data_IF_032560080154
#
_entry.id   IF_032560080154
#
_cell.length_a   1.000
_cell.length_b   1.000
_cell.length_c   1.000
_cell.angle_alpha   90.00
_cell.angle_beta   90.00
_cell.angle_gamma   90.00
#
_symmetry.space_group_name_H-M   'P 1'
#
loop_
_entity.id
_entity.type
_entity.pdbx_description
1 polymer ?
#
# COMPACT_ATOMS: atom_id res chain seq x y z
N UNK A 1 -5.96 -71.44 4.71
CA UNK A 1 -6.65 -70.30 5.31
C UNK A 1 -5.85 -69.10 5.03
N UNK A 2 -6.31 -68.25 4.19
CA UNK A 2 -5.55 -66.64 4.17
C UNK A 2 -6.07 -65.99 4.51
N UNK A 3 -5.87 -64.88 5.68
CA UNK A 3 -5.43 -63.74 6.18
C UNK A 3 -5.36 -62.61 5.93
N UNK A 4 -6.45 -61.76 4.77
CA UNK A 4 -5.86 -60.54 4.45
C UNK A 4 -6.02 -59.48 5.38
N UNK A 5 -4.84 -58.73 5.65
CA UNK A 5 -5.09 -57.62 6.52
C UNK A 5 -5.27 -56.49 5.24
N UNK A 6 -6.22 -55.36 5.42
CA UNK A 6 -6.73 -54.35 5.12
C UNK A 6 -5.76 -53.25 5.57
N UNK A 7 -5.34 -53.00 4.96
CA UNK A 7 -4.18 -51.95 5.36
C UNK A 7 -5.21 -50.22 5.14
N UNK A 8 -5.62 -49.98 5.81
CA UNK A 8 -6.48 -48.55 5.71
C UNK A 8 -5.56 -47.43 5.47
N UNK A 9 -5.62 -46.52 4.70
CA UNK A 9 -4.45 -45.74 4.27
C UNK A 9 -5.84 -44.55 4.50
N UNK A 10 -5.26 -43.37 6.04
CA UNK A 10 -5.28 -42.28 6.35
C UNK A 10 -5.13 -41.19 5.56
N UNK A 11 -5.93 -40.98 4.78
CA UNK A 11 -5.58 -39.40 4.15
C UNK A 11 -5.84 -38.40 4.79
N UNK A 12 -4.52 -38.10 5.06
CA UNK A 12 -4.69 -36.47 6.04
C UNK A 12 -5.31 -35.28 5.10
N UNK A 13 -6.53 -34.80 4.63
CA UNK A 13 -6.37 -33.48 4.66
C UNK A 13 -5.83 -32.42 5.25
N UNK A 14 -4.62 -32.30 4.54
CA UNK A 14 -4.27 -30.41 5.46
C UNK A 14 -4.97 -29.50 4.64
N UNK A 15 -5.97 -29.03 5.72
CA UNK A 15 -6.74 -27.79 5.54
C UNK A 15 -5.30 -26.50 5.61
N UNK A 16 -4.86 -26.09 4.13
CA UNK A 16 -4.27 -24.60 4.64
C UNK A 16 -5.04 -23.43 4.69
N UNK A 17 -5.47 -23.37 5.78
CA UNK A 17 -5.84 -22.01 5.98
C UNK A 17 -5.17 -21.24 5.81
N UNK A 18 -5.40 -20.63 4.87
CA UNK A 18 -4.83 -19.67 4.07
C UNK A 18 -5.30 -18.25 4.81
N UNK A 19 -5.23 -17.69 5.83
CA UNK A 19 -5.61 -16.45 6.26
C UNK A 19 -5.07 -15.00 5.19
N UNK A 20 -6.23 -14.72 4.73
CA UNK A 20 -6.33 -13.48 3.96
C UNK A 20 -7.12 -12.45 5.11
N UNK A 21 -5.97 -11.63 5.82
CA UNK A 21 -6.38 -10.85 7.24
C UNK A 21 -6.53 -9.51 6.10
N UNK A 22 -5.79 -9.17 5.09
CA UNK A 22 -5.96 -7.96 4.60
C UNK A 22 -7.14 -7.48 3.54
N UNK A 23 -7.55 -7.98 3.88
CA UNK A 23 -9.21 -7.60 3.04
C UNK A 23 -8.97 -7.20 1.29
N UNK A 24 -10.30 -7.38 0.35
CA UNK A 24 -10.20 -7.07 -0.99
C UNK A 24 -9.62 -5.65 -0.78
N UNK A 25 -8.51 -6.03 -1.96
CA UNK A 25 -7.94 -4.43 -2.55
C UNK A 25 -9.24 -3.95 -3.18
N UNK A 26 -9.45 -2.73 -2.83
CA UNK A 26 -10.38 -1.83 -3.85
C UNK A 26 -10.68 -1.74 -5.25
N UNK A 27 -11.56 -1.31 -5.66
CA UNK A 27 -11.43 -1.32 -7.00
C UNK A 27 -11.18 0.00 -7.57
N UNK A 28 -11.03 0.89 -7.53
CA UNK A 28 -10.38 2.09 -7.59
C UNK A 28 -8.76 2.72 -7.33
N UNK A 29 -8.21 1.66 -7.11
CA UNK A 29 -6.86 2.07 -7.54
C UNK A 29 -6.36 2.06 -8.60
N UNK A 30 -4.86 2.89 -8.79
CA UNK A 30 -4.48 3.42 -9.86
C UNK A 30 -5.05 4.58 -10.52
N UNK A 31 -4.41 4.81 -11.77
CA UNK A 31 -4.32 6.45 -11.93
C UNK A 31 -5.61 6.19 -13.28
N UNK A 32 -7.26 6.65 -12.81
CA UNK A 32 -7.41 6.89 -14.17
C UNK A 32 -8.32 8.56 -14.28
N UNK A 33 -8.32 8.74 -15.57
CA UNK A 33 -8.11 10.63 -16.16
C UNK A 33 -7.38 10.97 -15.88
N UNK A 34 -5.97 10.63 -15.51
CA UNK A 34 -4.47 11.06 -14.87
C UNK A 34 -3.98 11.65 -13.76
N UNK A 35 -5.32 11.15 -12.69
CA UNK A 35 -5.25 11.21 -11.51
C UNK A 35 -5.41 10.11 -10.25
N UNK A 36 -5.05 9.91 -9.26
CA UNK A 36 -5.54 8.99 -8.27
C UNK A 36 -7.15 9.52 -7.87
N UNK A 37 -7.50 7.98 -7.36
CA UNK A 37 -8.85 8.24 -6.58
C UNK A 37 -9.17 9.39 -5.37
N UNK A 38 -10.03 10.24 -5.30
CA UNK A 38 -10.19 10.96 -4.53
C UNK A 38 -10.54 10.10 -3.17
N UNK A 39 -9.78 10.78 -1.88
CA UNK A 39 -10.82 10.07 -0.56
C UNK A 39 -11.88 10.05 -0.14
N UNK A 40 -12.91 8.77 0.01
CA UNK A 40 -14.07 9.11 0.43
C UNK A 40 -13.60 9.61 1.79
N UNK A 41 -15.30 9.92 2.06
CA UNK A 41 -15.61 10.76 3.11
C UNK A 41 -15.20 10.46 4.44
N UNK A 42 -14.84 9.37 4.84
CA UNK A 42 -14.70 8.55 6.08
C UNK A 42 -12.90 9.30 6.23
N UNK A 43 -12.17 9.61 7.72
CA UNK A 43 -11.18 10.04 7.61
C UNK A 43 -9.64 9.39 7.45
N UNK A 44 -10.10 7.89 7.33
CA UNK A 44 -9.22 7.15 6.97
C UNK A 44 -8.24 7.06 6.10
N UNK A 45 -8.23 8.09 5.49
CA UNK A 45 -7.54 8.79 3.89
C UNK A 45 -6.82 9.78 3.76
N UNK A 46 -5.50 10.03 3.05
CA UNK A 46 -4.54 10.86 3.11
C UNK A 46 -4.57 11.60 1.54
N UNK A 47 -4.25 12.49 0.87
CA UNK A 47 -4.35 12.64 -0.19
C UNK A 47 -3.54 13.89 -0.93
N UNK A 48 -3.05 14.16 -1.47
CA UNK A 48 -1.91 15.11 -2.18
C UNK A 48 -2.96 16.35 -2.77
N UNK A 49 -3.99 15.57 -3.27
CA UNK A 49 -4.97 15.86 -4.49
C UNK A 49 -6.55 16.39 -3.37
N UNK A 50 -6.04 16.19 -2.28
CA UNK A 50 -7.53 16.10 -1.30
C UNK A 50 -7.88 17.52 -1.07
N UNK A 51 -8.91 17.79 -1.34
CA UNK A 51 -10.13 19.19 -1.21
C UNK A 51 -9.85 19.54 -0.31
N UNK A 52 -11.03 18.39 0.67
CA UNK A 52 -10.75 18.90 3.00
C UNK A 52 -9.85 19.36 2.94
N UNK A 53 -9.12 19.78 4.07
CA UNK A 53 -8.31 19.69 5.10
C UNK A 53 -7.15 18.60 5.63
N UNK A 54 -8.44 17.76 6.41
CA UNK A 54 -8.39 16.73 6.96
C UNK A 54 -8.06 15.48 5.81
N UNK A 55 -8.19 15.49 4.85
CA UNK A 55 -7.28 14.66 3.77
C UNK A 55 -6.37 15.23 3.40
N UNK A 56 -5.85 16.40 3.53
CA UNK A 56 -4.81 16.82 2.33
C UNK A 56 -3.20 16.38 3.04
N UNK A 57 -2.52 16.25 2.42
CA UNK A 57 -1.33 16.15 2.55
C UNK A 57 -0.25 16.77 1.30
N UNK A 58 1.02 17.31 1.51
CA UNK A 58 1.83 17.68 0.87
C UNK A 58 2.30 16.51 -0.28
N UNK A 59 2.23 16.74 -1.28
CA UNK A 59 3.20 16.09 -2.75
C UNK A 59 4.55 15.28 -1.91
N UNK A 60 5.34 14.77 -2.61
CA UNK A 60 6.66 14.72 -2.35
C UNK A 60 7.09 15.70 -3.54
N UNK A 61 8.63 16.26 -3.44
CA UNK A 61 8.69 16.86 -4.68
C UNK A 61 10.62 16.28 -4.72
N UNK A 62 10.64 16.70 -5.86
CA UNK A 62 12.29 16.08 -6.53
C UNK A 62 12.39 17.01 -7.63
N UNK A 63 13.97 16.86 -7.42
CA UNK A 63 14.87 17.90 -8.50
C UNK A 63 15.34 16.49 -9.63
N UNK A 64 15.52 17.23 -10.67
CA UNK A 64 15.94 16.26 -11.62
C UNK A 64 15.22 14.88 -12.61
N UNK A 65 16.01 14.09 -12.49
CA UNK A 65 14.96 12.77 -13.53
C UNK A 65 14.09 11.92 -12.97
N UNK A 66 12.87 11.40 -12.97
CA UNK A 66 11.26 11.21 -12.67
C UNK A 66 12.08 9.64 -12.46
N UNK A 67 13.20 9.12 -13.03
CA UNK A 67 13.72 7.56 -12.88
C UNK A 67 14.10 7.39 -12.09
N UNK A 68 15.48 8.54 -11.62
CA UNK A 68 15.78 8.51 -10.31
C UNK A 68 14.97 8.54 -9.06
N UNK A 69 14.00 9.49 -9.81
CA UNK A 69 13.24 10.01 -7.89
C UNK A 69 12.59 9.02 -7.99
N UNK A 70 12.07 8.09 -8.52
CA UNK A 70 11.58 6.17 -8.67
C UNK A 70 12.19 5.43 -8.43
N UNK A 71 13.56 5.41 -8.45
CA UNK A 71 14.73 3.99 -8.19
C UNK A 71 14.77 4.63 -6.07
N UNK A 72 14.88 5.89 -6.10
CA UNK A 72 14.96 6.33 -4.54
C UNK A 72 13.47 6.13 -3.64
N UNK A 73 12.31 6.55 -4.20
CA UNK A 73 11.11 5.71 -3.80
C UNK A 73 11.50 4.85 -3.48
N UNK A 74 11.58 3.39 -4.19
CA UNK A 74 11.00 2.75 -4.37
C UNK A 74 12.61 1.94 -2.96
N UNK A 75 13.56 2.67 -3.08
CA UNK A 75 14.69 2.35 -2.08
C UNK A 75 13.95 2.34 -0.77
N UNK A 76 13.32 3.63 0.07
CA UNK A 76 12.87 3.95 0.94
C UNK A 76 11.55 2.86 1.21
N UNK A 77 10.51 2.84 0.57
CA UNK A 77 9.26 1.47 0.61
C UNK A 77 10.20 0.26 1.09
N UNK A 78 11.00 -0.34 0.53
CA UNK A 78 12.00 -1.31 0.17
C UNK A 78 12.59 -1.40 1.63
N UNK A 79 13.16 -0.09 2.05
CA UNK A 79 13.67 0.05 3.65
C UNK A 79 12.68 0.06 4.65
N UNK A 80 11.42 0.19 4.37
CA UNK A 80 10.23 0.15 5.69
C UNK A 80 9.52 -0.95 6.06
N UNK A 81 9.49 -1.61 7.50
CA UNK A 81 8.76 -2.53 7.68
C UNK A 81 7.30 -2.75 7.23
N UNK A 82 7.18 -4.13 6.89
CA UNK A 82 5.34 -4.44 7.03
C UNK A 82 5.01 -4.02 5.66
N UNK A 83 5.76 -3.73 4.52
CA UNK A 83 5.68 -2.96 2.80
C UNK A 83 5.84 -4.22 1.92
N UNK A 84 4.81 -4.07 1.15
CA UNK A 84 4.72 -5.05 -0.17
C UNK A 84 4.47 -4.47 -1.29
N UNK A 85 5.51 -4.13 -2.11
CA UNK A 85 4.86 -3.85 -3.52
C UNK A 85 4.55 -4.39 -4.10
N UNK A 86 3.18 -3.83 -4.91
CA UNK A 86 2.62 -4.35 -5.60
C UNK A 86 2.38 -4.17 -6.92
N UNK A 87 2.77 -3.08 -7.62
CA UNK A 87 2.80 -2.61 -8.26
C UNK A 87 3.97 -1.40 -8.89
N UNK A 88 5.03 -1.36 -9.61
CA UNK A 88 5.71 -0.67 -9.59
C UNK A 88 5.76 -0.31 -11.31
N UNK A 89 5.54 0.75 -12.16
CA UNK A 89 5.26 1.23 -12.92
C UNK A 89 6.35 2.01 -13.91
N UNK A 90 6.22 3.12 -14.78
CA UNK A 90 6.94 3.97 -14.89
C UNK A 90 6.86 5.33 -14.18
N UNK A 91 5.22 5.35 -14.52
CA UNK A 91 4.66 6.67 -13.88
C UNK A 91 3.91 6.17 -12.65
N UNK A 92 3.84 4.99 -11.74
CA UNK A 92 2.79 4.81 -11.02
C UNK A 92 3.51 3.63 -9.82
N UNK A 93 3.38 3.75 -8.91
CA UNK A 93 3.54 2.78 -7.78
C UNK A 93 2.77 2.35 -6.52
N UNK A 94 2.44 1.30 -6.39
CA UNK A 94 1.34 0.63 -5.14
C UNK A 94 2.09 -0.26 -4.66
N UNK A 95 1.69 0.43 -3.09
CA UNK A 95 2.36 -0.39 -2.18
C UNK A 95 1.35 -0.64 -0.88
N UNK A 96 1.15 -1.70 -0.79
CA UNK A 96 0.81 -2.42 0.79
C UNK A 96 1.08 -2.31 2.15
N UNK A 97 1.00 -1.79 2.84
CA UNK A 97 1.36 -1.54 4.48
C UNK A 97 0.64 -2.26 5.52
N UNK A 98 0.79 -3.15 5.97
CA UNK A 98 0.19 -3.85 7.45
C UNK A 98 0.30 -3.75 8.42
N UNK A 99 -0.61 -3.43 8.96
CA UNK A 99 -0.50 -3.30 10.68
C UNK A 99 0.07 -4.43 11.72
N UNK A 100 0.59 -4.41 12.54
CA UNK A 100 1.76 -5.16 12.97
C UNK A 100 0.85 -6.16 14.07
N UNK A 101 -0.26 -5.62 14.57
CA UNK A 101 -0.98 -6.06 15.79
C UNK A 101 -2.21 -6.85 14.88
N UNK A 102 -2.57 -6.52 13.95
CA UNK A 102 -4.25 -6.95 13.12
C UNK A 102 -4.63 -6.95 12.20
N UNK A 103 -3.26 -7.20 11.14
CA UNK A 103 -2.72 -6.88 9.98
C UNK A 103 -4.11 -6.82 8.94
N UNK A 104 -4.23 -5.57 9.32
CA UNK A 104 -4.87 -4.65 8.65
C UNK A 104 -4.08 -4.10 7.28
N UNK A 105 -4.53 -3.76 6.07
CA UNK A 105 -3.73 -3.21 5.24
C UNK A 105 -4.12 -2.05 4.83
N UNK A 106 -3.33 -1.04 4.52
CA UNK A 106 -3.86 0.38 3.73
C UNK A 106 -2.92 0.31 2.45
N UNK A 107 -3.27 0.93 1.45
CA UNK A 107 -2.98 0.81 0.20
C UNK A 107 -2.51 2.36 0.42
N UNK A 108 -1.60 2.69 -0.40
CA UNK A 108 -0.44 3.54 -0.66
C UNK A 108 -0.26 3.87 -2.11
N UNK A 109 -0.47 4.59 -2.64
CA UNK A 109 0.00 4.94 -4.31
C UNK A 109 0.40 6.05 -4.38
N UNK A 110 1.38 6.64 -5.45
CA UNK A 110 2.20 7.14 -6.07
C UNK A 110 1.80 7.51 -7.68
N UNK A 111 2.06 8.66 -8.11
CA UNK A 111 1.80 8.93 -9.12
C UNK A 111 2.94 10.09 -9.37
N UNK A 112 3.79 10.11 -10.55
CA UNK A 112 4.94 10.69 -10.91
C UNK A 112 4.17 11.42 -11.89
N UNK A 113 3.74 12.70 -11.56
CA UNK A 113 3.43 13.75 -12.05
C UNK A 113 4.68 14.67 -12.92
N UNK A 114 4.35 15.93 -13.94
CA UNK A 114 5.24 16.58 -14.07
C UNK A 114 5.81 17.63 -13.48
N UNK A 115 6.97 18.28 -13.59
CA UNK A 115 7.25 19.52 -12.64
C UNK A 115 8.40 18.86 -10.84
N UNK A 116 8.67 17.47 -11.15
CA UNK A 116 9.35 17.18 -9.95
C UNK A 116 8.48 16.53 -9.03
N UNK A 117 6.95 16.49 -9.40
CA UNK A 117 6.23 16.29 -7.94
C UNK A 117 5.58 14.81 -8.01
N UNK A 118 5.68 14.58 -7.19
CA UNK A 118 5.25 12.76 -7.18
C UNK A 118 3.16 12.97 -6.21
N UNK A 119 2.54 12.73 -6.57
CA UNK A 119 0.78 13.10 -6.19
C UNK A 119 0.94 11.66 -5.19
N UNK A 120 0.27 11.56 -4.27
CA UNK A 120 0.31 10.35 -3.54
C UNK A 120 -1.59 10.61 -2.47
N UNK A 121 -1.80 9.42 -2.54
CA UNK A 121 -2.74 8.50 -2.12
C UNK A 121 -2.43 7.53 -0.77
N UNK A 122 -2.72 7.74 0.45
CA UNK A 122 -2.66 6.64 1.44
C UNK A 122 -3.77 6.13 2.05
N UNK A 123 -4.36 4.86 2.23
CA UNK A 123 -5.92 5.09 2.82
C UNK A 123 -6.46 3.30 3.21
N UNK A 124 -6.88 3.34 4.07
CA UNK A 124 -7.19 2.07 4.52
C UNK A 124 -8.19 1.22 3.92
N UNK A 125 -8.29 0.24 4.08
CA UNK A 125 -8.99 -0.77 3.51
C UNK A 125 -10.40 -1.12 4.55
N UNK A 126 -9.90 -0.94 5.49
CA UNK A 126 -10.92 -1.23 6.32
C UNK A 126 -11.42 0.15 7.58
N UNK A 127 -12.37 -0.19 8.28
CA UNK A 127 -12.43 0.87 9.13
C UNK A 127 -13.25 2.07 8.75
N UNK A 128 -13.48 2.97 9.96
CA UNK A 128 -13.97 4.31 9.56
C UNK A 128 -12.79 5.80 9.46
N UNK A 129 -11.96 4.83 10.93
CA UNK A 129 -10.76 6.06 11.23
C UNK A 129 -9.64 5.10 11.55
N UNK A 130 -8.66 5.18 11.20
CA UNK A 130 -7.54 4.90 11.15
C UNK A 130 -6.20 5.70 12.14
N UNK A 131 -6.75 6.52 13.00
CA UNK A 131 -6.53 7.52 14.28
C UNK A 131 -4.97 8.28 13.84
N UNK A 132 -4.90 8.35 12.28
CA UNK A 132 -3.90 9.39 11.89
C UNK A 132 -3.11 8.52 11.23
N UNK A 133 -3.02 7.09 10.98
CA UNK A 133 -1.63 6.44 10.37
C UNK A 133 -1.29 6.71 8.91
N UNK A 134 -2.42 7.07 8.35
CA UNK A 134 -2.02 7.24 6.76
C UNK A 134 -1.42 8.49 6.51
N UNK A 135 -1.65 9.61 7.50
CA UNK A 135 -1.01 10.61 7.75
C UNK A 135 0.32 10.77 8.14
N UNK A 136 0.47 10.00 9.10
CA UNK A 136 1.80 9.51 9.36
C UNK A 136 2.97 8.55 8.66
N UNK A 137 2.25 7.65 8.32
CA UNK A 137 2.86 6.92 7.49
C UNK A 137 3.67 7.93 6.01
N UNK A 138 2.36 9.00 5.68
CA UNK A 138 3.34 9.71 4.68
C UNK A 138 3.98 10.87 5.30
N UNK A 139 4.06 10.90 6.00
CA UNK A 139 5.47 11.85 6.94
C UNK A 139 6.52 11.33 6.73
N UNK A 140 6.33 9.95 7.00
CA UNK A 140 7.64 9.10 7.78
C UNK A 140 8.28 8.63 6.50
N UNK A 141 7.26 8.44 5.35
CA UNK A 141 7.75 8.31 3.66
C UNK A 141 8.19 9.72 2.99
N UNK A 142 7.95 10.55 3.33
CA UNK A 142 8.68 11.98 3.25
C UNK A 142 9.80 12.36 3.71
N UNK A 143 9.73 12.05 5.08
CA UNK A 143 11.43 12.33 5.52
C UNK A 143 12.36 11.10 5.47
N UNK A 144 12.29 10.20 5.19
CA UNK A 144 13.31 9.22 4.72
C UNK A 144 13.31 9.67 2.81
N UNK A 145 12.49 9.77 1.85
CA UNK A 145 12.79 10.45 0.78
C UNK A 145 13.53 11.67 0.67
N UNK A 146 13.68 12.43 0.90
CA UNK A 146 14.02 13.67 1.55
C UNK A 146 15.40 13.46 2.17
N UNK A 147 15.62 12.78 2.40
CA UNK A 147 17.05 12.63 3.61
C UNK A 147 17.83 11.64 2.80
N UNK A 148 17.11 10.91 1.22
CA UNK A 148 17.99 10.48 0.55
C UNK A 148 18.00 10.69 -0.85
N UNK A 149 18.09 12.37 -0.91
CA UNK A 149 18.22 13.07 -2.16
C UNK A 149 19.86 13.90 -2.26
#
# INVERSE_FOLDING_TARGET
MCNKLIGGLVLAAGLALGGCSGGRPPSNLGVAEGRLAPCPSSPNCVSSRGEAAEHRVEPLRYDGDAAQARIRLLGVLNGMERVRIVRSGEDYIHAEFSSAMFGFVDDVEFQFGLLGVIHLRSASRTGYYDFGANRERVEAIRAQFDASS
#
